data_IF_626633990929
#
_entry.id   IF_626633990929
#
_cell.length_a   1.000
_cell.length_b   1.000
_cell.length_c   1.000
_cell.angle_alpha   90.00
_cell.angle_beta   90.00
_cell.angle_gamma   90.00
#
_symmetry.space_group_name_H-M   'P 1'
#
loop_
_entity.id
_entity.type
_entity.pdbx_description
1 polymer ?
#
# COMPACT_ATOMS: atom_id res chain seq x y z
N UNK A 1 -31.66 7.58 6.30
CA UNK A 1 -31.37 6.72 7.02
C UNK A 1 -30.16 5.73 6.26
N UNK A 2 -30.15 5.64 4.47
CA UNK A 2 -29.26 5.30 3.79
C UNK A 2 -28.28 6.47 3.30
N UNK A 3 -28.90 7.76 3.43
CA UNK A 3 -27.86 8.65 2.72
C UNK A 3 -26.91 8.98 3.94
N UNK A 4 -26.99 8.98 5.08
CA UNK A 4 -26.42 9.34 6.31
C UNK A 4 -25.51 8.18 6.53
N UNK A 5 -25.61 6.58 6.39
CA UNK A 5 -24.89 5.93 6.64
C UNK A 5 -23.75 6.14 5.57
N UNK A 6 -23.82 6.36 4.15
CA UNK A 6 -22.88 6.46 2.61
C UNK A 6 -22.21 7.59 2.84
N UNK A 7 -22.14 8.43 3.86
CA UNK A 7 -21.19 9.57 4.01
C UNK A 7 -20.29 9.84 4.84
N UNK A 8 -20.69 8.98 5.84
CA UNK A 8 -20.18 8.45 7.41
C UNK A 8 -19.31 7.33 6.93
N UNK A 9 -19.59 6.50 5.72
CA UNK A 9 -18.38 5.48 4.99
C UNK A 9 -17.77 5.99 4.37
N UNK A 10 -18.38 6.92 3.54
CA UNK A 10 -17.24 7.63 2.79
C UNK A 10 -16.16 8.75 3.46
N UNK A 11 -16.77 9.33 4.96
CA UNK A 11 -15.37 10.18 5.73
C UNK A 11 -14.50 8.61 6.38
N UNK A 12 -14.67 7.61 6.83
CA UNK A 12 -13.98 6.43 7.13
C UNK A 12 -13.36 6.06 5.96
N UNK A 13 -13.62 6.18 4.47
CA UNK A 13 -13.00 5.92 3.70
C UNK A 13 -11.82 6.70 3.12
N UNK A 14 -12.17 8.21 3.59
CA UNK A 14 -11.36 9.44 3.39
C UNK A 14 -10.04 9.03 4.26
N UNK A 15 -10.47 8.52 5.50
CA UNK A 15 -9.37 8.56 6.43
C UNK A 15 -8.58 7.69 6.37
N UNK A 16 -9.11 6.33 6.21
CA UNK A 16 -8.13 5.19 6.01
C UNK A 16 -7.24 5.48 4.99
N UNK A 17 -8.31 6.15 3.58
CA UNK A 17 -6.89 6.68 2.42
C UNK A 17 -5.99 7.65 2.99
N UNK A 18 -6.10 8.66 3.71
CA UNK A 18 -5.46 9.44 3.98
C UNK A 18 -4.15 8.54 4.92
N UNK A 19 -4.58 7.88 6.12
CA UNK A 19 -3.83 7.28 7.01
C UNK A 19 -3.20 6.22 5.91
N UNK A 20 -3.21 5.20 4.99
CA UNK A 20 -2.34 4.65 4.36
C UNK A 20 -1.67 5.36 3.45
N UNK A 21 -1.92 6.62 2.81
CA UNK A 21 -0.80 7.23 1.66
C UNK A 21 0.30 7.87 2.54
N UNK A 22 -0.45 8.19 4.27
CA UNK A 22 0.55 8.84 5.21
C UNK A 22 1.62 7.73 5.29
N UNK A 23 1.65 6.53 5.73
CA UNK A 23 2.22 5.30 6.34
C UNK A 23 3.01 5.15 4.69
N UNK A 24 2.50 5.04 3.40
CA UNK A 24 3.28 4.68 2.28
C UNK A 24 4.18 6.14 2.05
N UNK A 25 3.97 7.88 2.09
CA UNK A 25 5.03 8.75 1.77
C UNK A 25 5.85 8.75 2.57
N UNK A 26 5.72 8.24 4.23
CA UNK A 26 6.33 8.96 5.32
C UNK A 26 7.23 7.23 5.89
N UNK A 27 7.12 6.68 5.05
CA UNK A 27 7.46 5.21 5.65
C UNK A 27 8.78 5.04 6.11
N UNK A 28 9.81 4.66 7.48
CA UNK A 28 11.16 5.40 7.47
C UNK A 28 11.69 4.63 6.72
N UNK A 29 11.66 3.41 6.02
CA UNK A 29 12.73 2.97 5.60
C UNK A 29 12.24 2.54 3.80
N UNK A 30 10.82 3.09 2.76
CA UNK A 30 10.96 2.77 1.69
C UNK A 30 9.46 4.20 1.39
N UNK A 31 9.41 5.16 2.48
CA UNK A 31 8.81 6.38 2.00
C UNK A 31 9.87 7.00 1.05
N UNK A 32 8.78 8.90 1.03
CA UNK A 32 9.88 9.91 0.20
C UNK A 32 11.23 10.04 0.57
N UNK A 33 11.64 9.89 1.73
CA UNK A 33 12.99 10.34 2.38
C UNK A 33 13.95 9.29 1.77
N UNK A 34 13.39 7.77 1.95
CA UNK A 34 13.97 7.09 1.28
C UNK A 34 14.45 6.71 -0.44
N UNK A 35 13.28 7.51 -1.38
CA UNK A 35 13.52 7.54 -2.64
C UNK A 35 14.24 8.71 -3.09
N UNK A 36 14.04 10.12 -2.41
CA UNK A 36 15.38 11.14 -2.70
C UNK A 36 16.89 10.87 -2.22
N UNK A 37 17.16 10.13 -1.40
CA UNK A 37 18.60 9.55 -0.95
C UNK A 37 18.66 8.35 -1.93
N UNK A 38 17.96 7.43 -2.61
CA UNK A 38 18.63 6.81 -4.13
C UNK A 38 19.05 7.70 -4.68
N UNK A 39 17.48 7.96 -5.35
CA UNK A 39 17.71 9.42 -6.65
C UNK A 39 18.95 10.46 -6.29
N UNK A 40 19.18 10.85 -4.91
CA UNK A 40 20.81 11.34 -5.04
C UNK A 40 22.01 10.96 -5.00
N UNK A 41 21.71 9.34 -5.19
CA UNK A 41 23.41 8.77 -5.84
C UNK A 41 23.46 9.02 -6.99
N UNK A 42 22.78 9.94 -7.85
CA UNK A 42 22.63 9.43 -9.98
C UNK A 42 22.63 8.01 -10.05
N UNK A 43 22.31 6.68 -9.12
CA UNK A 43 22.47 5.35 -9.45
C UNK A 43 21.07 4.91 -9.52
N UNK A 44 20.38 5.38 -10.77
CA UNK A 44 19.22 4.70 -10.78
C UNK A 44 18.70 2.78 -11.06
N UNK A 45 19.90 2.25 -11.41
CA UNK A 45 20.03 0.42 -10.68
C UNK A 45 19.58 0.28 -9.45
N UNK A 46 19.94 1.28 -8.60
CA UNK A 46 19.25 1.14 -7.14
C UNK A 46 17.75 1.09 -6.99
N UNK A 47 17.17 1.47 -7.68
CA UNK A 47 15.61 1.57 -7.80
C UNK A 47 15.06 -0.16 -8.24
N UNK A 48 15.88 -0.66 -9.26
CA UNK A 48 15.76 -1.81 -10.14
C UNK A 48 16.00 -2.84 -9.20
N UNK A 49 17.11 -2.68 -8.10
CA UNK A 49 17.68 -3.29 -6.85
C UNK A 49 16.34 -3.32 -5.98
N UNK A 50 15.68 -2.65 -5.20
CA UNK A 50 15.19 -2.05 -4.31
C UNK A 50 14.06 -1.32 -5.05
N UNK A 51 12.92 -1.84 -5.48
CA UNK A 51 11.59 -1.03 -6.46
C UNK A 51 10.29 -0.37 -5.33
N UNK A 52 10.63 -0.79 -4.07
CA UNK A 52 9.59 -0.15 -3.16
C UNK A 52 9.45 1.17 -2.71
N UNK A 53 10.68 2.01 -2.19
CA UNK A 53 10.60 3.32 -2.15
C UNK A 53 9.71 3.95 -3.62
N UNK A 54 10.45 3.67 -4.62
CA UNK A 54 9.59 4.56 -5.63
C UNK A 54 7.72 3.75 -5.73
N UNK A 55 7.56 2.75 -5.48
CA UNK A 55 6.15 2.08 -6.13
C UNK A 55 5.42 2.69 -4.15
N UNK A 56 6.43 2.69 -3.00
CA UNK A 56 5.35 3.40 -1.98
C UNK A 56 5.14 5.13 -2.32
N UNK A 57 6.00 5.76 -2.92
CA UNK A 57 5.82 7.21 -2.90
C UNK A 57 4.80 7.20 -4.02
N UNK A 58 5.04 7.10 -5.26
CA UNK A 58 3.92 7.09 -5.98
C UNK A 58 2.36 6.44 -5.76
N UNK A 59 2.28 5.61 -5.30
CA UNK A 59 1.07 5.01 -4.46
C UNK A 59 0.42 5.60 -3.68
N UNK A 60 1.24 6.22 -2.65
CA UNK A 60 0.52 7.28 -1.73
C UNK A 60 0.03 8.72 -2.68
N UNK A 61 0.75 9.01 -3.64
CA UNK A 61 0.32 10.07 -4.32
C UNK A 61 -1.02 9.80 -5.03
N UNK A 62 -0.75 8.21 -5.75
CA UNK A 62 -1.90 7.87 -5.88
C UNK A 62 -2.94 7.91 -5.64
N UNK A 63 -3.39 7.55 -4.56
CA UNK A 63 -4.26 7.45 -3.27
C UNK A 63 -5.02 8.96 -2.87
N UNK A 64 -3.90 9.83 -2.86
CA UNK A 64 -4.13 11.21 -2.53
C UNK A 64 -4.86 11.77 -3.67
N UNK A 65 -4.58 11.39 -5.18
CA UNK A 65 -5.44 11.95 -6.22
C UNK A 65 -6.64 11.51 -5.97
N UNK A 66 -6.78 9.74 -5.83
CA UNK A 66 -8.39 9.09 -6.08
C UNK A 66 -9.44 9.71 -4.77
N UNK A 67 -8.63 10.26 -3.59
CA UNK A 67 -9.22 11.22 -2.57
C UNK A 67 -9.97 12.40 -3.27
N UNK A 68 -8.95 13.11 -4.21
CA UNK A 68 -9.17 14.14 -4.46
C UNK A 68 -10.29 13.95 -6.14
N UNK A 69 -10.55 13.16 -6.42
CA UNK A 69 -11.45 12.58 -7.62
C UNK A 69 -12.73 12.45 -7.17
N UNK A 70 -12.65 11.71 -6.43
CA UNK A 70 -13.87 11.37 -5.40
C UNK A 70 -14.70 12.49 -4.95
N UNK A 71 -13.77 13.62 -4.15
CA UNK A 71 -14.12 15.02 -3.67
C UNK A 71 -14.70 15.66 -4.88
N UNK A 72 -14.05 15.63 -6.39
CA UNK A 72 -14.50 16.50 -7.26
C UNK A 72 -16.00 15.56 -8.04
N UNK A 73 -16.19 14.95 -7.54
CA UNK A 73 -17.31 14.05 -8.31
C UNK A 73 -17.10 13.12 -9.54
N UNK A 74 -15.71 13.02 -9.48
CA UNK A 74 -15.22 12.21 -11.20
C UNK A 74 -15.54 10.58 -10.64
N UNK A 75 -16.34 10.03 -11.00
CA UNK A 75 -16.42 8.88 -11.65
C UNK A 75 -16.21 7.80 -10.04
N UNK A 76 -17.14 7.73 -8.57
CA UNK A 76 -16.36 7.37 -7.86
C UNK A 76 -16.45 5.55 -7.72
N UNK A 77 -17.25 5.29 -8.65
CA UNK A 77 -16.78 3.49 -8.49
C UNK A 77 -15.58 3.41 -9.54
N UNK A 78 -15.16 4.07 -10.36
CA UNK A 78 -13.57 3.41 -11.08
C UNK A 78 -12.68 3.82 -9.79
N UNK A 79 -12.52 4.93 -9.33
CA UNK A 79 -12.26 5.55 -7.87
C UNK A 79 -11.99 4.27 -7.20
N UNK A 80 -13.21 3.63 -6.47
CA UNK A 80 -13.17 2.87 -5.70
C UNK A 80 -12.26 1.44 -6.13
N UNK A 81 -12.51 0.47 -7.37
CA UNK A 81 -12.27 -0.25 -8.02
C UNK A 81 -10.06 -0.02 -8.20
N UNK A 82 -9.91 0.94 -8.44
CA UNK A 82 -8.63 1.79 -8.88
C UNK A 82 -8.22 1.56 -7.12
N UNK A 83 -8.80 1.95 -6.39
CA UNK A 83 -8.31 2.18 -5.09
C UNK A 83 -8.17 0.42 -4.27
N UNK A 84 -9.05 -0.51 -4.59
CA UNK A 84 -8.98 -1.88 -4.49
C UNK A 84 -7.79 -2.30 -4.93
N UNK A 85 -7.64 -2.26 -6.18
CA UNK A 85 -6.60 -2.81 -7.26
C UNK A 85 -5.35 -2.89 -6.91
N UNK A 86 -5.01 -1.31 -6.23
CA UNK A 86 -3.89 -0.81 -5.21
C UNK A 86 -3.48 -1.10 -4.09
N UNK A 87 -4.73 -1.38 -3.38
CA UNK A 87 -4.65 -2.57 -1.63
C UNK A 87 -4.33 -3.99 -2.53
N UNK A 88 -4.72 -4.72 -3.25
CA UNK A 88 -4.73 -5.72 -3.39
C UNK A 88 -3.06 -6.04 -3.97
N UNK A 89 -2.60 -5.08 -5.10
CA UNK A 89 -1.19 -5.16 -5.19
C UNK A 89 -0.11 -5.11 -3.97
N UNK A 90 -0.83 -4.24 -2.81
CA UNK A 90 0.14 -3.90 -1.69
C UNK A 90 0.32 -5.28 -0.97
N UNK A 91 -0.74 -6.18 -0.88
CA UNK A 91 -0.87 -7.65 0.21
C UNK A 91 0.02 -8.41 -0.88
N UNK A 92 -0.32 -8.58 -2.49
CA UNK A 92 0.47 -9.86 -3.16
C UNK A 92 2.07 -9.44 -2.83
N UNK A 93 2.23 -8.02 -3.34
CA UNK A 93 3.82 -7.53 -3.25
C UNK A 93 4.37 -7.64 -2.03
N UNK A 94 3.66 -7.42 -0.48
CA UNK A 94 4.13 -8.09 0.70
C UNK A 94 4.35 -9.14 0.84
N UNK A 95 3.73 -10.19 0.77
CA UNK A 95 3.65 -11.34 0.90
C UNK A 95 4.43 -12.08 0.00
N UNK A 96 4.75 -11.70 -1.40
CA UNK A 96 5.42 -11.62 -2.47
C UNK A 96 7.15 -11.89 -2.47
N UNK A 97 7.08 -10.24 -1.75
CA UNK A 97 8.58 -10.41 -1.15
C UNK A 97 8.97 -11.10 0.12
N UNK A 98 7.96 -11.20 1.17
CA UNK A 98 8.81 -12.12 2.36
C UNK A 98 9.33 -13.06 2.05
N UNK A 99 7.34 -14.24 0.86
CA UNK A 99 8.03 -15.72 1.09
C UNK A 99 9.15 -16.09 -0.14
N UNK A 100 9.34 -15.27 -0.69
CA UNK A 100 10.61 -15.37 -1.84
C UNK A 100 12.04 -14.91 -1.36
N UNK A 101 12.08 -14.64 0.21
CA UNK A 101 13.34 -14.45 0.92
C UNK A 101 13.71 -12.62 0.42
N UNK A 102 13.33 -11.99 0.74
CA UNK A 102 12.92 -10.31 0.52
C UNK A 102 13.03 -9.67 -0.96
N UNK A 103 12.48 -10.64 -2.02
CA UNK A 103 12.38 -10.12 -3.21
C UNK A 103 13.06 -10.72 -3.75
N UNK A 104 13.36 -12.07 -4.13
CA UNK A 104 13.72 -13.50 -5.16
C UNK A 104 12.87 -14.09 -6.02
N UNK A 105 11.87 -13.04 -5.88
CA UNK A 105 11.01 -13.24 -7.64
C UNK A 105 11.82 -12.49 -8.80
N UNK A 106 12.06 -11.32 -8.11
CA UNK A 106 12.46 -10.61 -8.73
C UNK A 106 13.96 -10.83 -9.70
N UNK A 107 13.68 -10.29 -11.17
CA UNK A 107 14.98 -10.54 -11.96
C UNK A 107 16.36 -10.30 -11.33
N UNK A 108 17.67 -11.69 -11.40
CA UNK A 108 18.97 -11.32 -11.20
C UNK A 108 18.95 -11.20 -9.37
N UNK A 109 17.95 -11.55 -8.43
CA UNK A 109 18.00 -11.59 -7.39
C UNK A 109 18.35 -13.18 -6.53
N UNK A 110 18.86 -13.53 -5.88
CA UNK A 110 19.21 -14.63 -4.91
C UNK A 110 17.49 -14.36 -3.80
N UNK A 111 16.95 -15.45 -3.63
CA UNK A 111 16.47 -15.19 -2.25
C UNK A 111 17.04 -15.29 -0.92
N UNK A 112 16.97 -14.56 -0.25
CA UNK A 112 17.28 -14.28 1.39
C UNK A 112 16.56 -14.50 2.52
N UNK A 113 16.23 -15.85 3.03
CA UNK A 113 15.59 -16.75 4.12
C UNK A 113 15.87 -16.39 5.60
N UNK A 114 17.08 -15.86 5.35
CA UNK A 114 17.75 -15.77 7.03
C UNK A 114 17.55 -16.86 7.76
N UNK A 115 17.88 -18.14 7.17
CA UNK A 115 17.40 -19.28 7.97
C UNK A 115 16.01 -20.08 8.77
N UNK A 116 15.45 -18.93 8.37
CA UNK A 116 13.78 -19.55 8.69
C UNK A 116 13.01 -19.75 7.58
N UNK A 117 11.97 -20.82 8.04
CA UNK A 117 11.03 -20.80 6.91
C UNK A 117 9.84 -19.59 6.58
N UNK A 118 9.74 -19.24 5.32
CA UNK A 118 9.33 -18.12 4.59
C UNK A 118 7.74 -17.88 5.82
N UNK A 119 6.92 -18.58 5.95
CA UNK A 119 5.30 -18.63 6.91
C UNK A 119 5.81 -17.45 7.74
N UNK A 120 7.02 -18.58 8.60
CA UNK A 120 7.47 -17.87 9.83
C UNK A 120 8.31 -16.74 9.98
N UNK A 121 8.84 -16.37 8.87
CA UNK A 121 9.64 -15.33 8.59
C UNK A 121 8.40 -14.13 8.50
N UNK A 122 7.12 -13.97 7.56
CA UNK A 122 6.16 -13.33 7.82
C UNK A 122 5.69 -13.05 9.11
N UNK A 123 5.06 -13.99 9.85
CA UNK A 123 4.12 -13.65 10.72
C UNK A 123 5.20 -13.33 12.13
N UNK A 124 6.78 -13.56 12.06
CA UNK A 124 7.61 -12.98 13.17
C UNK A 124 8.01 -11.35 12.70
N UNK A 125 7.95 -11.12 11.11
CA UNK A 125 7.98 -9.88 10.67
C UNK A 125 6.42 -8.54 11.77
N UNK A 126 5.24 -9.55 10.90
CA UNK A 126 4.08 -9.24 11.94
C UNK A 126 4.04 -8.34 13.44
N UNK A 127 4.96 -9.52 13.81
CA UNK A 127 4.38 -9.07 14.89
C UNK A 127 5.81 -8.36 15.25
N UNK A 128 6.83 -7.99 15.12
CA UNK A 128 8.24 -7.37 15.23
C UNK A 128 7.96 -6.19 14.84
N UNK A 129 7.17 -5.98 13.93
CA UNK A 129 7.37 -4.78 13.20
C UNK A 129 6.37 -3.73 12.81
N UNK A 130 5.69 -2.91 14.30
CA UNK A 130 4.26 -2.63 14.40
C UNK A 130 3.45 -1.49 13.39
N UNK A 131 4.38 -1.17 12.56
CA UNK A 131 4.47 -0.34 11.71
C UNK A 131 3.76 -0.95 10.52
N UNK A 132 4.38 -2.35 10.34
CA UNK A 132 4.23 -3.33 9.21
C UNK A 132 2.44 -4.01 9.25
N UNK A 133 2.37 -3.98 10.18
CA UNK A 133 1.11 -4.62 11.25
C UNK A 133 0.33 -3.54 10.69
N UNK A 134 -0.04 -2.14 11.24
CA UNK A 134 -0.77 -1.28 11.28
C UNK A 134 -0.57 -0.65 9.68
N UNK A 135 -0.23 -0.39 9.05
CA UNK A 135 -0.20 -0.71 7.41
C UNK A 135 -1.18 -1.83 6.75
N UNK A 136 -0.92 -3.43 7.58
CA UNK A 136 -1.51 -4.33 6.59
C UNK A 136 -3.19 -4.35 7.02
N UNK A 137 -3.43 -4.20 8.48
CA UNK A 137 -4.20 -3.47 8.66
C UNK A 137 -5.15 -2.45 8.06
N UNK A 138 -4.78 -1.47 8.02
CA UNK A 138 -5.07 0.11 7.77
C UNK A 138 -5.26 -0.28 6.35
N UNK A 139 -4.52 -1.04 5.52
CA UNK A 139 -4.97 -1.68 4.17
C UNK A 139 -6.10 -2.11 4.04
N UNK A 140 -6.22 -3.44 4.84
CA UNK A 140 -7.31 -4.94 4.74
C UNK A 140 -8.80 -3.79 5.11
N UNK A 141 -8.54 -2.68 6.17
CA UNK A 141 -9.87 -1.97 6.29
C UNK A 141 -10.45 -0.99 5.34
N UNK A 142 -9.35 -0.27 4.33
CA UNK A 142 -9.60 0.61 3.74
C UNK A 142 -10.39 -0.53 1.84
N UNK A 143 -9.51 -1.44 1.86
CA UNK A 143 -10.37 -2.53 1.25
C UNK A 143 -11.59 -2.94 0.82
N UNK A 144 -11.90 -3.03 2.76
CA UNK A 144 -13.40 -3.39 3.17
C UNK A 144 -14.21 -2.13 2.64
N UNK A 145 -13.97 -1.38 3.17
CA UNK A 145 -15.00 0.34 2.94
C UNK A 145 -14.83 0.45 1.28
N UNK A 146 -13.92 0.23 0.45
CA UNK A 146 -14.04 0.66 -0.60
C UNK A 146 -15.07 -0.76 -1.16
N UNK A 147 -14.75 -1.38 -1.12
CA UNK A 147 -15.77 -2.60 -1.95
C UNK A 147 -17.11 -2.03 -1.09
N UNK A 148 -17.17 -2.05 -0.16
CA UNK A 148 -18.77 -1.66 0.47
C UNK A 148 -19.02 -0.65 -0.42
N UNK A 149 -18.46 0.56 -0.67
CA UNK A 149 -19.03 1.93 -0.88
C UNK A 149 -19.06 1.56 -2.58
N UNK A 150 -18.23 0.65 -3.57
CA UNK A 150 -18.25 0.38 -4.61
C UNK A 150 -19.60 -0.53 -4.76
N UNK A 151 -19.98 -1.37 -4.22
CA UNK A 151 -21.30 -2.42 -4.19
C UNK A 151 -22.92 -1.81 -4.27
N UNK A 152 -22.51 -0.38 -3.43
CA UNK A 152 -23.60 0.76 -2.91
C UNK A 152 -23.84 1.93 -3.76
N UNK A 153 -22.65 1.87 -4.62
CA UNK A 153 -22.85 2.99 -6.07
C UNK A 153 -22.73 2.39 -7.60
N UNK A 154 -23.10 0.80 -7.29
CA UNK A 154 -23.38 0.01 -8.47
C UNK A 154 -25.16 -0.40 -7.94
#
# INVERSE_FOLDING_TARGET
MRLWLDEHLGYVGAALAYLVAGIHLFHPQYGFSRLVRLLATGNLSLLGYDPRPLAFVLSGFAILLGIKLVLLDFGRNPVYALGMLLVTTYFVGYFAWHLTGHGGFLPGRKPLYHGLHPVTAVLSHLANYPLAAAAKFAEAALFVVLAVLYRRET
#
